data_IF_415643248226
#
_entry.id   IF_415643248226
#
_cell.length_a   1.000
_cell.length_b   1.000
_cell.length_c   1.000
_cell.angle_alpha   90.00
_cell.angle_beta   90.00
_cell.angle_gamma   90.00
#
_symmetry.space_group_name_H-M   'P 1'
#
loop_
_entity.id
_entity.type
_entity.pdbx_description
1 polymer ?
#
# COMPACT_ATOMS: atom_id res chain seq x y z
N UNK A 1 -4.96 18.15 35.25
CA UNK A 1 -4.12 17.80 33.73
C UNK A 1 -3.14 16.63 34.16
N UNK A 2 -3.50 15.18 33.25
CA UNK A 2 -2.70 14.12 32.96
C UNK A 2 -2.05 14.60 32.35
N UNK A 3 -0.39 14.27 32.80
CA UNK A 3 0.83 14.33 32.12
C UNK A 3 0.72 12.82 31.06
N UNK A 4 0.33 12.46 29.32
CA UNK A 4 0.70 10.99 29.70
C UNK A 4 2.18 11.20 29.50
N UNK A 5 3.09 9.93 30.06
CA UNK A 5 4.28 9.88 30.21
C UNK A 5 5.15 10.48 28.63
N UNK A 6 6.12 10.71 28.85
CA UNK A 6 6.85 10.21 27.27
C UNK A 6 7.45 8.96 27.00
N UNK A 7 6.95 8.11 26.08
CA UNK A 7 7.50 6.96 26.08
C UNK A 7 8.34 7.00 25.39
N UNK A 8 9.86 6.69 25.58
CA UNK A 8 11.04 6.47 25.27
C UNK A 8 11.23 5.07 24.84
N UNK A 9 11.35 4.89 24.06
CA UNK A 9 11.43 3.18 23.47
C UNK A 9 13.12 2.85 24.06
N UNK A 10 14.19 3.58 23.74
CA UNK A 10 15.07 3.41 24.58
C UNK A 10 15.22 3.34 25.92
N UNK A 11 14.37 3.00 26.75
CA UNK A 11 14.35 2.83 28.19
C UNK A 11 13.40 1.81 28.11
N UNK A 12 13.00 1.25 27.06
CA UNK A 12 12.37 -0.35 27.49
C UNK A 12 12.87 -1.17 26.70
N UNK A 13 14.11 -0.75 25.48
CA UNK A 13 14.30 -1.63 24.35
C UNK A 13 15.71 -1.39 24.67
N UNK A 14 17.14 -1.96 24.85
CA UNK A 14 18.21 -1.36 24.90
C UNK A 14 18.28 -1.44 23.21
N UNK A 15 18.79 -0.15 22.73
CA UNK A 15 19.31 0.14 21.30
C UNK A 15 17.87 0.53 20.65
N UNK A 16 16.98 0.71 21.04
CA UNK A 16 15.51 0.82 20.18
C UNK A 16 15.28 0.40 18.81
N UNK A 17 13.98 0.52 17.95
CA UNK A 17 13.98 0.28 16.83
C UNK A 17 14.94 0.28 15.64
N UNK A 18 15.08 -0.58 15.00
CA UNK A 18 15.96 -0.15 13.69
C UNK A 18 15.08 -1.21 12.86
N UNK A 19 14.75 -0.28 11.35
CA UNK A 19 14.14 -0.67 10.59
C UNK A 19 15.01 -0.74 9.09
N UNK A 20 16.15 -0.32 9.28
CA UNK A 20 16.81 -0.42 8.45
C UNK A 20 16.64 -2.38 7.70
N UNK A 21 17.35 -3.19 8.09
CA UNK A 21 16.87 -4.42 7.92
C UNK A 21 15.96 -4.96 7.19
N UNK A 22 14.42 -4.24 7.72
CA UNK A 22 13.58 -4.19 6.63
C UNK A 22 13.29 -2.92 5.63
N UNK A 23 13.42 -2.18 5.95
CA UNK A 23 14.16 -1.78 4.60
C UNK A 23 14.76 -1.71 3.12
N UNK A 24 15.53 -2.64 4.09
CA UNK A 24 16.93 -3.12 2.85
C UNK A 24 16.46 -4.66 2.45
N UNK A 25 15.84 -5.00 2.99
CA UNK A 25 14.79 -6.26 2.53
C UNK A 25 13.63 -6.36 1.29
N UNK A 26 12.98 -5.32 1.90
CA UNK A 26 11.97 -5.47 1.47
C UNK A 26 11.59 -3.38 0.52
N UNK A 27 12.67 -2.77 0.83
CA UNK A 27 12.35 -1.11 -0.16
C UNK A 27 11.50 -0.53 0.35
N UNK A 28 11.10 -0.75 1.43
CA UNK A 28 10.08 0.31 1.92
C UNK A 28 9.30 1.19 1.15
N UNK A 29 9.61 2.37 1.07
CA UNK A 29 8.65 3.35 -0.44
C UNK A 29 8.77 2.75 -1.53
N UNK A 30 10.06 2.02 -2.47
CA UNK A 30 10.24 1.78 -2.75
C UNK A 30 10.03 0.18 -3.47
N UNK A 31 9.17 -0.47 -1.94
CA UNK A 31 8.90 -1.32 -2.64
C UNK A 31 7.90 -1.91 -3.89
N UNK A 32 8.78 -2.77 -4.56
CA UNK A 32 8.04 -3.25 -6.32
C UNK A 32 7.65 -4.68 -6.62
N UNK A 33 6.94 -5.34 -5.45
CA UNK A 33 6.24 -6.39 -5.74
C UNK A 33 5.69 -7.36 -6.59
N UNK A 34 5.66 -7.98 -7.32
CA UNK A 34 4.85 -8.20 -8.71
C UNK A 34 3.81 -8.93 -7.79
N UNK A 35 2.41 -9.31 -8.90
CA UNK A 35 0.96 -9.82 -8.10
C UNK A 35 0.64 -9.31 -6.85
N UNK A 36 1.27 -7.38 -6.71
CA UNK A 36 0.23 -7.19 -5.49
C UNK A 36 -0.20 -5.76 -6.19
N UNK A 37 -1.46 -5.49 -5.11
CA UNK A 37 -2.56 -4.48 -6.00
C UNK A 37 -2.36 -3.75 -4.22
N UNK A 38 -1.52 -1.97 -4.49
CA UNK A 38 -1.73 -1.51 -3.34
C UNK A 38 -3.01 -0.49 -3.41
N UNK A 39 -3.36 -0.29 -2.45
CA UNK A 39 -4.87 0.44 -2.00
C UNK A 39 -5.04 1.40 -1.00
N UNK A 40 -5.23 2.81 -1.35
CA UNK A 40 -5.47 3.43 -0.54
C UNK A 40 -6.12 4.25 -0.37
N UNK A 41 -6.79 5.10 1.05
CA UNK A 41 -7.42 6.18 1.21
C UNK A 41 -6.90 7.64 0.44
N UNK A 42 -7.33 8.74 0.11
CA UNK A 42 -6.79 9.90 -0.10
C UNK A 42 -6.53 10.36 1.24
N UNK A 43 -7.06 10.52 2.54
CA UNK A 43 -7.15 10.89 3.97
C UNK A 43 -6.68 10.31 5.09
N UNK A 44 -6.28 9.04 4.27
CA UNK A 44 -5.76 8.10 5.32
C UNK A 44 -4.08 8.67 5.96
N UNK A 45 -4.44 8.95 6.85
CA UNK A 45 -2.62 8.96 8.09
C UNK A 45 -1.89 7.91 7.55
N UNK A 46 -2.18 7.02 7.34
CA UNK A 46 -0.80 5.76 7.03
C UNK A 46 -0.28 5.87 5.76
N UNK A 47 -1.28 6.65 4.79
CA UNK A 47 -0.44 6.86 3.21
C UNK A 47 0.52 7.27 2.89
N UNK A 48 0.84 8.22 3.86
CA UNK A 48 2.53 8.81 4.31
C UNK A 48 3.56 7.97 3.87
N UNK A 49 3.49 6.44 4.69
CA UNK A 49 4.12 5.48 4.87
C UNK A 49 4.12 4.63 4.11
N UNK A 50 3.40 4.43 2.96
CA UNK A 50 3.10 3.59 1.86
C UNK A 50 4.06 3.81 0.83
N UNK A 51 3.84 3.17 -0.14
CA UNK A 51 4.49 3.10 -1.44
C UNK A 51 3.92 4.15 -2.41
N UNK A 52 2.69 5.01 -1.72
CA UNK A 52 2.00 6.05 -2.17
C UNK A 52 2.30 6.98 -1.23
N UNK A 53 3.03 7.60 -0.57
CA UNK A 53 3.50 8.47 0.09
C UNK A 53 3.86 9.75 -0.99
N UNK A 54 3.37 11.08 -0.86
CA UNK A 54 3.80 12.31 -1.28
C UNK A 54 4.45 13.13 -0.74
N UNK A 55 4.77 12.29 0.47
CA UNK A 55 6.51 13.14 1.27
C UNK A 55 7.06 12.85 0.81
N UNK A 56 7.70 14.01 -0.38
CA UNK A 56 8.60 14.14 -0.96
C UNK A 56 10.02 14.58 -0.59
N UNK A 57 9.41 15.38 0.71
CA UNK A 57 10.59 16.32 1.76
C UNK A 57 11.60 15.37 2.60
N UNK A 58 10.52 14.07 2.61
CA UNK A 58 11.05 13.13 3.94
C UNK A 58 11.61 11.44 2.64
N UNK A 59 12.08 12.45 1.10
CA UNK A 59 12.91 11.73 -0.06
C UNK A 59 11.83 10.10 -0.34
N UNK A 60 10.91 10.38 0.07
CA UNK A 60 9.55 9.16 -1.18
C UNK A 60 9.15 9.99 -2.67
N UNK A 61 9.83 9.05 -3.28
CA UNK A 61 9.72 8.51 -4.40
C UNK A 61 8.73 9.08 -5.16
N UNK A 62 7.64 9.43 -4.67
CA UNK A 62 5.86 9.83 -5.79
C UNK A 62 5.80 9.36 -6.68
N UNK A 63 5.89 7.96 -6.50
CA UNK A 63 5.76 6.59 -7.88
C UNK A 63 4.08 7.15 -8.43
N UNK A 64 4.19 6.97 -9.52
CA UNK A 64 2.45 7.07 -10.55
C UNK A 64 1.73 6.27 -10.25
N UNK A 65 0.84 6.35 -9.40
CA UNK A 65 -0.53 5.28 -9.51
C UNK A 65 -1.02 5.21 -10.89
N UNK A 66 -0.87 3.44 -11.03
CA UNK A 66 -2.17 3.01 -12.35
C UNK A 66 -2.66 1.87 -12.35
N UNK A 67 -3.45 1.90 -13.00
CA UNK A 67 -4.27 0.57 -13.18
C UNK A 67 -4.25 -0.04 -13.82
N UNK A 68 -3.21 0.20 -15.00
CA UNK A 68 -2.85 -1.07 -15.97
C UNK A 68 -2.15 -2.84 -15.19
N UNK A 69 -2.87 -3.44 -15.06
CA UNK A 69 -2.50 -4.53 -14.29
C UNK A 69 -1.61 -5.43 -15.04
N UNK A 70 -0.43 -5.70 -14.43
CA UNK A 70 0.86 -6.05 -14.67
C UNK A 70 0.97 -7.34 -15.21
N UNK A 71 2.02 -8.06 -16.56
CA UNK A 71 1.41 -9.17 -16.37
C UNK A 71 2.28 -10.31 -15.45
N UNK A 72 1.72 -11.75 -15.41
CA UNK A 72 2.10 -12.36 -14.12
C UNK A 72 3.22 -12.08 -14.15
N UNK A 73 4.55 -12.37 -12.62
CA UNK A 73 5.39 -12.83 -11.95
C UNK A 73 6.27 -11.34 -12.85
N UNK A 74 5.53 -9.86 -13.06
CA UNK A 74 6.28 -8.99 -13.48
C UNK A 74 5.97 -7.82 -12.74
N UNK A 75 6.83 -7.28 -11.92
CA UNK A 75 6.42 -5.92 -11.19
C UNK A 75 6.20 -4.91 -12.19
N UNK A 76 5.46 -3.62 -11.36
CA UNK A 76 4.74 -2.21 -12.47
C UNK A 76 6.24 -1.88 -12.66
N UNK A 77 6.29 -1.00 -13.29
CA UNK A 77 7.37 0.55 -13.91
C UNK A 77 8.24 0.64 -12.31
N UNK A 78 9.17 1.06 -12.17
CA UNK A 78 9.99 1.33 -10.97
C UNK A 78 9.21 2.69 -10.48
N UNK A 79 9.08 3.65 -11.66
CA UNK A 79 8.42 5.42 -11.18
C UNK A 79 6.74 5.10 -10.91
N UNK A 80 6.45 3.70 -10.90
CA UNK A 80 4.82 3.10 -10.76
C UNK A 80 4.44 2.30 -10.26
N UNK A 81 2.81 2.48 -9.63
CA UNK A 81 2.60 1.53 -8.85
C UNK A 81 1.50 1.14 -8.74
N UNK A 82 0.72 -0.16 -9.27
CA UNK A 82 -0.22 -0.64 -9.70
C UNK A 82 -1.30 -0.93 -8.09
N UNK A 83 -2.20 0.07 -8.67
CA UNK A 83 -3.32 -0.25 -7.76
C UNK A 83 -4.52 1.18 -7.47
N UNK A 84 -5.29 1.61 -6.60
CA UNK A 84 -5.83 3.03 -6.52
C UNK A 84 -5.80 3.85 -5.21
N UNK A 85 -5.71 5.16 -5.41
CA UNK A 85 -6.13 5.70 -4.03
C UNK A 85 -7.64 6.44 -4.01
N UNK A 86 -8.60 6.18 -3.29
CA UNK A 86 -9.52 6.89 -3.37
C UNK A 86 -9.95 7.96 -3.00
N UNK A 87 -10.30 8.70 -3.54
CA UNK A 87 -10.73 10.23 -3.77
C UNK A 87 -11.64 10.49 -2.21
N UNK A 88 -11.12 10.88 -1.44
CA UNK A 88 -12.38 11.52 -0.24
C UNK A 88 -12.16 10.33 0.93
N UNK A 89 -11.63 9.03 0.43
CA UNK A 89 -11.72 8.29 1.76
C UNK A 89 -10.69 8.14 2.65
N UNK A 90 -10.74 7.55 4.01
CA UNK A 90 -10.14 7.10 4.92
C UNK A 90 -9.43 5.69 5.09
N UNK A 91 -8.40 4.90 5.88
CA UNK A 91 -8.10 3.87 5.97
C UNK A 91 -8.99 2.85 6.05
N UNK A 92 -9.04 2.13 5.23
CA UNK A 92 -9.51 0.82 4.62
C UNK A 92 -11.10 0.53 4.29
N UNK A 93 -10.74 1.48 3.52
CA UNK A 93 -12.13 1.75 2.66
C UNK A 93 -12.70 0.59 1.92
N UNK A 94 -11.84 0.28 1.07
CA UNK A 94 -11.91 -0.89 0.29
C UNK A 94 -12.08 -2.52 0.96
N UNK A 95 -12.46 -1.99 1.89
CA UNK A 95 -12.73 -3.77 2.42
C UNK A 95 -13.79 -3.71 3.58
N UNK A 96 -14.78 -2.80 3.28
CA UNK A 96 -15.73 -2.16 4.38
C UNK A 96 -17.08 -1.26 3.30
N UNK A 97 -17.94 -1.99 3.79
CA UNK A 97 -19.51 -1.41 3.02
C UNK A 97 -20.42 -2.65 2.19
N UNK A 98 -21.10 -1.86 1.11
CA UNK A 98 -22.13 -2.64 0.26
C UNK A 98 -21.54 -2.84 -0.94
N UNK A 99 -21.82 -4.39 -1.26
CA UNK A 99 -20.92 -4.50 -2.23
C UNK A 99 -21.94 -4.02 -4.03
N UNK A 100 -22.70 -4.19 -3.43
CA UNK A 100 -23.57 -3.51 -4.52
C UNK A 100 -23.62 -2.14 -4.95
N UNK A 101 -22.98 -1.20 -4.24
CA UNK A 101 -22.73 0.23 -4.54
C UNK A 101 -21.58 0.13 -5.45
N UNK A 102 -21.80 -0.01 -7.12
CA UNK A 102 -20.82 0.12 -7.89
C UNK A 102 -19.96 1.32 -7.84
N UNK A 103 -20.28 2.22 -7.11
CA UNK A 103 -19.50 3.46 -7.33
C UNK A 103 -18.72 3.16 -5.44
N UNK A 104 -18.66 2.48 -4.65
CA UNK A 104 -18.01 2.21 -3.50
C UNK A 104 -16.23 1.92 -3.49
N UNK A 105 -15.55 2.54 -2.43
CA UNK A 105 -14.46 1.91 -2.84
C UNK A 105 -14.00 0.40 -2.69
N UNK A 106 -14.81 -0.38 -1.86
CA UNK A 106 -15.03 -1.41 -1.87
C UNK A 106 -15.34 -2.44 -3.22
N UNK A 107 -16.40 -1.52 -4.14
CA UNK A 107 -16.72 -2.52 -5.37
C UNK A 107 -15.93 -2.30 -6.22
N UNK A 108 -14.88 -1.03 -6.37
CA UNK A 108 -14.08 -0.44 -7.12
C UNK A 108 -13.09 -1.26 -7.18
N UNK A 109 -12.22 -1.51 -5.72
CA UNK A 109 -11.27 -1.88 -5.69
C UNK A 109 -11.37 -3.77 -5.88
N UNK A 110 -12.20 -3.93 -5.52
CA UNK A 110 -12.94 -5.44 -5.76
C UNK A 110 -12.63 -5.91 -7.33
N UNK A 111 -13.35 -5.09 -8.28
CA UNK A 111 -13.06 -5.36 -9.78
C UNK A 111 -12.14 -5.32 -10.08
N UNK A 112 -10.90 -4.42 -9.77
CA UNK A 112 -9.95 -4.21 -10.36
C UNK A 112 -9.08 -5.58 -9.71
N UNK A 113 -9.23 -5.73 -8.50
CA UNK A 113 -8.12 -7.12 -7.97
C UNK A 113 -8.81 -8.53 -8.74
N UNK A 114 -9.82 -8.69 -9.20
CA UNK A 114 -11.02 -9.48 -10.11
C UNK A 114 -10.35 -9.91 -11.05
N UNK A 115 -9.92 -8.38 -11.47
CA UNK A 115 -9.46 -8.31 -13.17
C UNK A 115 -7.98 -8.88 -13.09
N UNK A 116 -7.33 -8.32 -11.94
CA UNK A 116 -5.77 -9.07 -11.61
C UNK A 116 -5.68 -10.16 -11.39
N UNK A 117 -6.23 -10.63 -10.39
CA UNK A 117 -6.64 -11.89 -10.32
C UNK A 117 -6.59 -13.02 -11.60
N UNK A 118 -7.60 -12.80 -12.25
CA UNK A 118 -8.33 -13.41 -13.67
C UNK A 118 -6.55 -13.38 -14.56
N UNK A 119 -6.16 -12.03 -14.63
CA UNK A 119 -5.05 -12.37 -15.78
C UNK A 119 -4.01 -13.10 -14.83
N UNK A 120 -3.60 -13.17 -13.52
CA UNK A 120 -2.64 -13.70 -13.06
C UNK A 120 -2.70 -15.17 -12.66
N UNK A 121 -4.15 -15.64 -12.41
CA UNK A 121 -4.28 -17.15 -11.75
C UNK A 121 -3.89 -18.05 -12.90
N UNK A 122 -4.14 -18.20 -14.00
CA UNK A 122 -3.71 -18.71 -15.25
C UNK A 122 -1.95 -19.28 -14.88
N UNK A 123 -1.71 -18.88 -14.44
CA UNK A 123 0.13 -18.58 -14.29
C UNK A 123 0.52 -19.27 -13.01
N UNK A 124 -0.30 -19.32 -12.03
CA UNK A 124 0.07 -19.76 -10.86
C UNK A 124 -0.33 -21.77 -10.76
N UNK A 125 1.09 -22.06 -10.37
CA UNK A 125 1.25 -23.67 -10.15
C UNK A 125 1.38 -23.58 -9.23
N UNK A 126 0.03 -24.54 -8.47
CA UNK A 126 -0.11 -25.46 -7.02
C UNK A 126 1.10 -25.93 -6.99
N UNK A 127 2.15 -25.88 -6.06
CA UNK A 127 3.38 -26.55 -5.73
C UNK A 127 3.04 -27.57 -4.73
#
# INVERSE_FOLDING_TARGET
MFKIPDFNSTDIFAGGPDPSPIIEKYGGWHMNPSNVMFTNGQFDPWRSFTVRSEDTQLGAPRRQLVQDIPACNVAPGKDTVFGVTYPGQVHEQDIKGDVSDESSPLRVGLDLYSAALDKWLPFFEVK
#
